data_IF_804562711403
#
_entry.id   IF_804562711403
#
_cell.length_a   1.000
_cell.length_b   1.000
_cell.length_c   1.000
_cell.angle_alpha   90.00
_cell.angle_beta   90.00
_cell.angle_gamma   90.00
#
_symmetry.space_group_name_H-M   'P 1'
#
loop_
_entity.id
_entity.type
_entity.pdbx_description
1 polymer ?
#
# COMPACT_ATOMS: atom_id res chain seq x y z
N UNK A 1 -12.58 -4.89 3.43
CA UNK A 1 -11.92 -5.39 4.04
C UNK A 1 -10.46 -5.00 4.18
N UNK A 2 -9.85 -4.18 5.16
CA UNK A 2 -8.65 -3.18 5.24
C UNK A 2 -7.56 -4.23 4.39
N UNK A 3 -6.72 -3.73 3.37
CA UNK A 3 -6.06 -3.95 2.78
C UNK A 3 -4.57 -4.51 3.91
N UNK A 4 -4.41 -5.28 4.83
CA UNK A 4 -3.16 -5.54 5.85
C UNK A 4 -1.83 -5.86 4.81
N UNK A 5 -1.29 -5.47 3.58
CA UNK A 5 -0.31 -5.54 3.05
C UNK A 5 0.63 -4.69 3.39
N UNK A 6 0.42 -3.48 3.58
CA UNK A 6 1.70 -1.94 4.48
C UNK A 6 1.86 -2.70 5.97
N UNK A 7 1.06 -4.15 6.57
CA UNK A 7 1.43 -4.46 7.41
C UNK A 7 2.63 -5.11 7.84
N UNK A 8 3.03 -5.87 6.69
CA UNK A 8 3.89 -6.49 6.43
C UNK A 8 6.09 -5.37 6.07
N UNK A 9 5.04 -4.12 6.11
CA UNK A 9 6.03 -3.47 5.47
C UNK A 9 7.44 -3.43 7.00
N UNK A 10 8.23 -2.95 6.75
CA UNK A 10 9.06 -2.30 8.27
C UNK A 10 8.45 -1.71 9.00
N UNK A 11 7.71 -0.18 8.67
CA UNK A 11 6.86 0.31 9.67
C UNK A 11 5.54 -0.21 10.09
N UNK A 12 4.87 -1.22 9.43
CA UNK A 12 3.84 -1.56 9.99
C UNK A 12 4.60 -3.06 10.77
N UNK A 13 5.74 -3.61 10.76
CA UNK A 13 6.36 -4.37 11.60
C UNK A 13 6.86 -3.90 12.86
N UNK A 14 7.32 -2.48 12.73
CA UNK A 14 8.05 -2.03 13.35
C UNK A 14 6.80 -1.50 14.74
N UNK A 15 5.20 -1.32 13.70
CA UNK A 15 4.37 -0.55 14.74
C UNK A 15 3.62 -1.91 15.40
N UNK A 16 3.47 -3.33 15.25
CA UNK A 16 3.21 -4.30 15.68
C UNK A 16 4.05 -4.87 17.03
N UNK A 17 5.77 -4.31 16.48
CA UNK A 17 6.08 -5.11 17.63
C UNK A 17 6.27 -4.50 18.92
N UNK A 18 6.07 -2.66 18.62
CA UNK A 18 6.00 -1.61 19.81
C UNK A 18 4.67 -1.72 20.41
N UNK A 19 3.36 -2.12 19.58
CA UNK A 19 2.00 -2.34 20.33
C UNK A 19 2.64 -3.91 21.01
N UNK A 20 3.04 -4.86 20.55
CA UNK A 20 2.75 -6.13 21.67
C UNK A 20 4.09 -6.02 22.75
N UNK A 21 4.63 -5.19 22.71
CA UNK A 21 5.61 -4.88 23.84
C UNK A 21 4.86 -3.70 25.13
N UNK A 22 3.78 -3.07 24.46
CA UNK A 22 3.00 -2.12 25.47
C UNK A 22 1.38 -3.02 25.39
N UNK A 23 1.42 -4.06 25.38
CA UNK A 23 0.46 -5.34 25.59
C UNK A 23 1.01 -6.11 26.82
N UNK A 24 2.15 -6.29 26.61
CA UNK A 24 2.80 -7.13 27.26
C UNK A 24 3.34 -6.02 29.08
N UNK A 25 3.38 -5.53 28.89
CA UNK A 25 3.76 -4.10 29.72
C UNK A 25 2.45 -3.71 30.46
N UNK A 26 1.40 -4.26 29.98
CA UNK A 26 0.23 -4.23 30.36
C UNK A 26 -0.68 -2.88 30.52
N UNK A 27 0.48 -1.90 29.52
CA UNK A 27 -0.27 -0.70 29.52
C UNK A 27 -1.49 -0.40 28.48
N UNK A 28 -1.91 -1.69 27.76
CA UNK A 28 -2.34 -1.07 26.34
C UNK A 28 -3.44 -2.72 25.88
N UNK A 29 -4.39 -2.69 26.01
CA UNK A 29 -5.49 -3.96 25.84
C UNK A 29 -5.48 -4.04 24.52
N UNK A 30 -4.96 -5.38 24.47
CA UNK A 30 -5.24 -6.23 22.71
C UNK A 30 -5.97 -5.76 22.07
N UNK A 31 -7.09 -5.60 22.65
CA UNK A 31 -8.77 -4.91 21.52
C UNK A 31 -8.18 -3.93 21.00
N UNK A 32 -7.48 -2.52 21.68
CA UNK A 32 -7.31 -1.12 21.10
C UNK A 32 -6.03 -1.09 20.05
N UNK A 33 -4.95 -2.29 20.49
CA UNK A 33 -3.99 -2.35 19.53
C UNK A 33 -4.53 -2.60 18.56
N UNK A 34 -5.31 -4.08 18.13
CA UNK A 34 -6.02 -4.05 17.14
C UNK A 34 -6.48 -2.87 16.47
N UNK A 35 -6.98 -2.42 17.06
CA UNK A 35 -7.61 -1.18 16.50
C UNK A 35 -6.70 0.19 15.95
N UNK A 36 -5.66 0.32 16.45
CA UNK A 36 -4.94 1.04 16.08
C UNK A 36 -4.12 0.33 14.50
N UNK A 37 -3.93 -0.94 14.23
CA UNK A 37 -3.55 -1.53 12.86
C UNK A 37 -4.63 -1.32 12.59
N UNK A 38 -5.81 -1.61 12.65
CA UNK A 38 -7.22 -1.14 11.21
C UNK A 38 -6.69 0.41 11.31
N UNK A 39 -6.26 1.49 12.06
CA UNK A 39 -6.20 2.48 11.59
C UNK A 39 -4.83 2.26 10.83
N UNK A 40 -4.03 2.39 10.92
CA UNK A 40 -2.60 2.26 10.18
C UNK A 40 -3.28 2.05 9.01
N UNK A 41 -3.80 0.80 8.67
CA UNK A 41 -3.97 -0.28 7.30
C UNK A 41 -4.78 1.48 6.46
N UNK A 42 -5.69 2.12 6.97
CA UNK A 42 -6.34 2.79 6.66
C UNK A 42 -5.06 4.51 6.11
N UNK A 43 -4.79 5.30 7.37
CA UNK A 43 -3.94 6.38 7.31
C UNK A 43 -2.71 5.98 6.24
N UNK A 44 -2.35 4.57 5.78
CA UNK A 44 -1.03 4.29 5.06
C UNK A 44 -1.46 4.52 3.99
N UNK A 45 -2.63 3.98 3.42
CA UNK A 45 -3.17 3.94 1.84
C UNK A 45 -3.61 5.38 1.31
N UNK A 46 -4.17 6.00 2.77
CA UNK A 46 -4.37 7.38 2.41
C UNK A 46 -3.17 8.16 2.34
N UNK A 47 -2.37 8.46 3.11
CA UNK A 47 -1.02 8.66 2.68
C UNK A 47 0.03 8.44 1.31
N UNK A 48 -0.14 7.13 1.23
CA UNK A 48 0.13 7.20 -0.33
C UNK A 48 -0.23 7.06 -1.60
N UNK A 49 -1.53 8.02 -1.20
CA UNK A 49 -2.89 8.55 -2.14
C UNK A 49 -2.24 10.25 -2.57
N UNK A 50 -2.00 10.50 -1.52
CA UNK A 50 -2.34 11.97 -1.31
C UNK A 50 -0.96 12.58 -1.31
N UNK A 51 0.22 12.35 -0.41
CA UNK A 51 1.19 12.87 -0.38
C UNK A 51 2.51 12.27 -1.33
N UNK A 52 2.31 10.92 -1.68
CA UNK A 52 3.39 10.43 -3.16
C UNK A 52 3.26 11.10 -4.13
N UNK A 53 4.03 11.95 -4.91
CA UNK A 53 4.17 11.99 -5.96
C UNK A 53 4.90 11.59 -6.70
N UNK A 54 6.05 10.98 -6.65
CA UNK A 54 7.04 10.51 -7.25
C UNK A 54 6.93 9.40 -8.32
N UNK A 55 7.32 9.02 -9.23
CA UNK A 55 7.26 7.97 -10.15
C UNK A 55 8.49 7.27 -10.16
N UNK A 56 8.41 5.82 -9.68
CA UNK A 56 9.52 4.74 -10.32
C UNK A 56 9.47 4.35 -11.85
N UNK A 57 10.49 3.91 -12.35
CA UNK A 57 10.21 3.20 -13.68
C UNK A 57 11.44 1.20 -12.85
N UNK A 58 10.68 0.65 -13.07
CA UNK A 58 11.36 -0.37 -13.14
C UNK A 58 11.54 -1.85 -13.97
N UNK A 59 13.44 -1.68 -14.55
CA UNK A 59 13.60 -2.69 -15.46
C UNK A 59 14.37 -3.83 -15.03
N UNK A 60 13.85 -4.96 -15.43
CA UNK A 60 14.12 -6.36 -14.72
C UNK A 60 14.60 -7.47 -15.47
N UNK A 61 14.63 -8.66 -15.18
CA UNK A 61 14.28 -10.08 -15.78
C UNK A 61 13.20 -10.72 -14.93
N UNK A 62 12.22 -11.01 -15.41
CA UNK A 62 11.22 -11.70 -14.82
C UNK A 62 11.51 -13.25 -14.52
N UNK A 63 11.60 -13.91 -13.75
CA UNK A 63 11.88 -15.63 -13.26
C UNK A 63 11.07 -15.90 -13.00
N UNK A 64 9.35 -15.61 -12.14
CA UNK A 64 8.17 -15.99 -12.09
C UNK A 64 7.15 -15.13 -11.74
N UNK A 65 6.09 -15.47 -11.72
CA UNK A 65 4.76 -14.59 -11.38
C UNK A 65 3.77 -15.56 -10.98
N UNK A 66 3.07 -14.77 -10.07
CA UNK A 66 1.70 -15.50 -9.66
C UNK A 66 0.50 -14.91 -9.53
N UNK A 67 -0.18 -14.97 -9.77
CA UNK A 67 -1.66 -14.15 -9.94
C UNK A 67 -2.50 -15.09 -8.87
N UNK A 68 -3.39 -14.76 -7.86
CA UNK A 68 -4.24 -15.68 -6.77
C UNK A 68 -5.04 -14.33 -6.14
N UNK A 69 -6.41 -14.39 -6.08
CA UNK A 69 -7.03 -13.81 -5.31
C UNK A 69 -6.84 -12.26 -5.29
N UNK A 70 -6.65 -11.80 -7.37
CA UNK A 70 -6.48 -10.58 -6.70
C UNK A 70 -5.40 -9.93 -6.77
N UNK A 71 -4.70 -10.63 -6.03
CA UNK A 71 -3.08 -10.33 -6.09
C UNK A 71 -1.85 -11.02 -6.75
N UNK A 72 -1.52 -9.86 -7.42
CA UNK A 72 -0.13 -10.64 -8.49
C UNK A 72 0.79 -10.55 -7.54
N UNK A 73 2.28 -11.40 -7.21
CA UNK A 73 3.61 -11.07 -7.60
C UNK A 73 4.14 -11.99 -8.61
N UNK A 74 5.04 -10.92 -8.08
CA UNK A 74 6.34 -11.11 -9.46
C UNK A 74 7.58 -11.31 -8.70
N UNK A 75 8.75 -12.33 -8.89
CA UNK A 75 9.82 -12.74 -8.65
C UNK A 75 10.93 -12.12 -9.79
N UNK A 76 11.70 -10.77 -9.28
CA UNK A 76 12.17 -10.35 -10.48
C UNK A 76 13.54 -10.81 -10.30
N UNK A 77 14.73 -10.81 -11.43
CA UNK A 77 16.43 -10.71 -11.30
C UNK A 77 16.72 -9.63 -12.40
N UNK A 78 18.07 -9.51 -11.65
CA UNK A 78 18.43 -8.28 -12.20
C UNK A 78 17.81 -6.87 -12.41
N UNK A 79 17.38 -6.62 -10.98
CA UNK A 79 16.50 -5.43 -10.86
C UNK A 79 17.27 -3.97 -10.61
N UNK A 80 16.83 -2.94 -11.70
CA UNK A 80 17.19 -1.81 -11.63
C UNK A 80 15.89 -0.54 -11.59
N UNK A 81 15.42 0.22 -10.25
CA UNK A 81 14.42 0.99 -9.83
C UNK A 81 15.93 2.56 -10.47
N UNK A 82 14.59 3.44 -11.02
CA UNK A 82 14.92 4.65 -11.47
C UNK A 82 13.80 5.31 -10.44
N UNK A 83 14.14 6.32 -10.09
CA UNK A 83 13.16 6.94 -9.24
C UNK A 83 12.94 8.45 -9.71
N UNK A 84 12.04 9.14 -9.95
CA UNK A 84 12.06 10.57 -10.08
C UNK A 84 11.33 11.54 -8.84
N UNK A 85 11.59 12.34 -8.25
CA UNK A 85 11.21 12.82 -6.84
C UNK A 85 9.85 13.48 -7.30
N UNK A 86 9.95 14.21 -8.54
CA UNK A 86 8.91 14.59 -8.78
C UNK A 86 8.01 14.28 -10.52
N UNK A 87 6.81 14.36 -10.60
CA UNK A 87 6.46 13.73 -11.80
C UNK A 87 6.69 14.36 -13.15
N UNK A 88 7.21 14.95 -13.27
CA UNK A 88 8.16 15.59 -14.35
C UNK A 88 8.99 15.39 -14.73
N UNK A 89 9.95 14.90 -13.93
CA UNK A 89 11.69 14.84 -13.94
C UNK A 89 11.64 13.94 -15.56
N UNK A 90 13.08 14.19 -15.78
CA UNK A 90 14.05 13.55 -17.27
C UNK A 90 14.07 11.90 -16.12
N UNK A 91 13.75 10.90 -17.09
CA UNK A 91 14.35 9.63 -16.28
C UNK A 91 16.07 9.51 -16.61
N UNK A 92 16.48 9.86 -17.46
CA UNK A 92 18.27 10.21 -17.79
C UNK A 92 18.71 10.77 -16.34
N UNK A 93 17.99 11.43 -15.87
CA UNK A 93 19.02 11.92 -14.12
C UNK A 93 18.51 11.38 -13.24
N UNK A 94 17.27 10.54 -13.35
CA UNK A 94 16.51 9.66 -12.00
C UNK A 94 17.70 8.97 -11.46
N UNK A 95 17.55 9.40 -9.89
CA UNK A 95 18.33 8.09 -8.62
C UNK A 95 18.03 6.78 -9.43
N UNK A 96 19.03 6.17 -9.47
CA UNK A 96 19.25 4.67 -9.88
C UNK A 96 19.73 3.55 -8.47
N UNK A 97 18.98 2.77 -8.24
CA UNK A 97 19.30 1.94 -7.55
C UNK A 97 19.10 0.28 -7.85
N UNK A 98 19.75 -0.70 -7.59
CA UNK A 98 19.94 -1.92 -8.70
C UNK A 98 20.58 -2.55 -7.31
N UNK A 99 19.48 -4.58 -7.70
CA UNK A 99 19.58 -5.19 -6.72
C UNK A 99 19.61 -6.33 -7.29
N UNK A 100 19.76 -7.65 -7.17
CA UNK A 100 19.87 -9.06 -7.81
C UNK A 100 18.82 -9.62 -8.04
N UNK A 101 17.78 -9.62 -7.11
CA UNK A 101 16.85 -9.92 -6.56
C UNK A 101 15.43 -8.73 -6.22
N UNK A 102 14.47 -8.90 -6.81
CA UNK A 102 13.32 -7.91 -6.03
C UNK A 102 11.72 -9.10 -5.85
N UNK A 103 11.21 -9.23 -4.87
CA UNK A 103 9.84 -9.53 -4.63
C UNK A 103 8.70 -8.17 -4.82
N UNK A 104 7.87 -8.37 -6.03
CA UNK A 104 6.77 -7.37 -5.97
C UNK A 104 5.65 -7.87 -5.88
N UNK A 105 4.91 -7.30 -4.92
CA UNK A 105 3.46 -7.51 -4.60
C UNK A 105 2.63 -6.69 -4.86
N UNK A 106 1.56 -6.78 -5.56
CA UNK A 106 0.45 -5.62 -6.28
C UNK A 106 -1.12 -6.42 -5.87
N UNK A 107 -1.81 -4.98 -5.86
CA UNK A 107 -3.48 -5.47 -4.90
C UNK A 107 -3.96 -5.00 -6.21
N UNK A 108 -5.48 -5.15 -6.98
CA UNK A 108 -5.80 -4.55 -7.39
C UNK A 108 -6.69 -3.09 -6.46
N UNK A 109 -6.86 -2.11 -7.13
CA UNK A 109 -6.75 -0.84 -6.93
C UNK A 109 -8.29 -0.76 -7.04
N UNK A 110 -9.56 -1.22 -7.23
CA UNK A 110 -10.62 -1.56 -7.17
C UNK A 110 -11.24 -2.18 -5.69
N UNK A 111 -10.35 -2.70 -5.50
CA UNK A 111 -11.15 -3.62 -4.55
C UNK A 111 -10.17 -2.40 -2.88
N UNK A 112 -9.17 -1.72 -3.51
CA UNK A 112 -9.15 -0.67 -2.45
C UNK A 112 -10.12 0.68 -2.25
N UNK A 113 -10.85 0.84 -3.57
CA UNK A 113 -11.72 1.88 -3.53
C UNK A 113 -12.97 1.25 -2.76
N UNK A 114 -13.30 0.13 -3.29
CA UNK A 114 -14.33 -0.40 -2.84
C UNK A 114 -14.39 0.14 -0.93
N UNK A 115 -13.05 -0.87 -0.73
CA UNK A 115 -13.13 -0.65 1.00
C UNK A 115 -13.25 0.84 1.22
N UNK A 116 -12.70 1.80 0.98
CA UNK A 116 -12.22 3.32 1.20
C UNK A 116 -13.90 3.59 0.89
N UNK A 117 -14.43 3.60 0.21
CA UNK A 117 -16.00 3.90 -0.17
C UNK A 117 -16.62 4.13 1.23
N UNK A 118 -16.78 2.55 1.81
CA UNK A 118 -17.31 1.57 2.66
C UNK A 118 -17.29 1.86 4.07
N UNK A 119 -15.85 2.66 4.41
CA UNK A 119 -15.52 3.48 5.47
C UNK A 119 -15.75 4.85 5.27
N UNK A 120 -15.85 5.72 4.34
CA UNK A 120 -16.08 7.19 4.30
C UNK A 120 -17.89 7.46 4.23
N UNK A 121 -18.90 6.28 3.71
CA UNK A 121 -19.90 6.56 3.52
C UNK A 121 -19.94 7.21 2.24
N UNK A 122 -21.49 7.20 1.96
CA UNK A 122 -21.22 7.97 0.57
C UNK A 122 -21.34 9.55 0.87
N UNK A 123 -20.53 9.99 -0.13
CA UNK A 123 -20.36 11.26 -0.16
C UNK A 123 -21.35 11.82 -0.05
N UNK A 124 -22.33 12.55 0.58
CA UNK A 124 -23.51 13.47 0.38
C UNK A 124 -23.67 14.37 -0.56
N UNK A 125 -22.63 14.77 -1.12
CA UNK A 125 -22.33 15.38 -2.36
C UNK A 125 -22.99 14.35 -3.64
N UNK A 126 -23.43 13.38 -3.55
CA UNK A 126 -23.67 12.82 -5.64
C UNK A 126 -25.33 12.87 -5.69
N UNK A 127 -25.71 13.73 -6.24
CA UNK A 127 -26.78 13.27 -6.73
C UNK A 127 -27.45 12.31 -7.41
N UNK A 128 -28.68 12.36 -6.44
CA UNK A 128 -29.31 10.62 -6.41
C UNK A 128 -29.34 10.74 -8.08
N UNK A 129 -29.81 9.52 -8.19
CA UNK A 129 -29.33 8.63 -9.25
C UNK A 129 -30.98 9.35 -10.35
N UNK A 130 -30.65 9.85 -11.04
CA UNK A 130 -31.66 10.30 -12.30
C UNK A 130 -32.46 9.15 -12.57
N UNK A 131 -33.84 9.11 -12.15
CA UNK A 131 -34.55 8.15 -12.17
C UNK A 131 -35.26 8.55 -13.79
N UNK A 132 -34.71 7.96 -15.38
CA UNK A 132 -34.94 8.25 -16.48
C UNK A 132 -36.58 7.78 -16.58
N UNK A 133 -37.64 8.25 -17.12
CA UNK A 133 -38.84 7.63 -17.38
C UNK A 133 -39.26 6.42 -18.59
#
# INVERSE_FOLDING_TARGET
MSFQLYRQTMMGDCLVEALEEMIEQEKLPADLAQSIVTQFDQSMLEALRTHVTGRAHIKANLKHYRYFDNVWQFTLENVTFRLSPSGGGSLNTAHEISCDRAKVVCVDSKLVDETIEAITGPDPAQPAPEQKP
#
